data_IF_845680767782
#
_entry.id   IF_845680767782
#
_cell.length_a   1.000
_cell.length_b   1.000
_cell.length_c   1.000
_cell.angle_alpha   90.00
_cell.angle_beta   90.00
_cell.angle_gamma   90.00
#
_symmetry.space_group_name_H-M   'P 1'
#
loop_
_entity.id
_entity.type
_entity.pdbx_description
1 polymer ?
#
# COMPACT_ATOMS: atom_id res chain seq x y z
N UNK A 1 8.17 4.50 15.33
CA UNK A 1 6.86 4.63 15.72
C UNK A 1 6.81 6.22 15.84
N UNK A 2 5.94 6.97 14.87
CA UNK A 2 5.36 7.99 14.95
C UNK A 2 4.39 7.93 15.54
N UNK A 3 4.47 9.06 16.35
CA UNK A 3 3.32 9.59 17.53
C UNK A 3 2.93 10.73 17.15
N UNK A 4 1.35 10.55 17.19
CA UNK A 4 0.34 12.07 16.17
C UNK A 4 -0.09 12.71 17.44
N UNK A 5 0.19 12.04 18.58
CA UNK A 5 0.14 13.16 20.08
C UNK A 5 -1.58 13.08 19.87
N UNK A 6 -2.50 12.33 18.89
CA UNK A 6 -3.76 12.77 19.10
C UNK A 6 -4.96 11.61 20.29
N UNK A 7 -5.13 12.49 21.17
CA UNK A 7 -6.17 11.36 22.46
C UNK A 7 -7.70 11.85 21.52
N UNK A 8 -7.95 10.74 21.44
CA UNK A 8 -9.79 10.24 21.47
C UNK A 8 -10.30 9.58 22.59
N UNK A 9 -11.74 10.12 22.93
CA UNK A 9 -12.66 9.22 24.35
C UNK A 9 -13.33 8.00 23.14
N UNK A 10 -13.33 7.28 23.62
CA UNK A 10 -13.89 6.08 23.72
C UNK A 10 -15.37 6.17 23.58
N UNK A 11 -16.87 5.85 22.68
CA UNK A 11 -17.97 6.01 23.09
C UNK A 11 -18.28 4.93 23.65
N UNK A 12 -19.88 4.83 23.64
CA UNK A 12 -20.35 4.17 24.92
C UNK A 12 -20.64 2.38 24.45
N UNK A 13 -20.14 2.25 23.38
CA UNK A 13 -20.35 1.18 22.82
C UNK A 13 -18.52 0.16 22.31
N UNK A 14 -17.51 1.04 23.06
CA UNK A 14 -16.78 0.38 22.52
C UNK A 14 -15.80 1.07 21.26
N UNK A 15 -16.17 2.15 20.19
CA UNK A 15 -15.62 2.61 19.09
C UNK A 15 -15.08 3.73 19.16
N UNK A 16 -13.97 3.93 18.92
CA UNK A 16 -13.08 5.20 18.21
C UNK A 16 -13.17 5.48 16.86
N UNK A 17 -12.94 7.25 16.83
CA UNK A 17 -12.85 7.92 15.85
C UNK A 17 -11.28 7.69 15.06
N UNK A 18 -11.07 7.30 14.03
CA UNK A 18 -9.53 7.76 13.51
C UNK A 18 -10.21 9.27 12.75
N UNK A 19 -9.02 10.24 13.39
CA UNK A 19 -9.33 11.24 12.89
C UNK A 19 -9.66 11.22 11.30
N UNK A 20 -9.93 12.45 10.60
CA UNK A 20 -9.85 12.41 9.41
C UNK A 20 -8.46 12.71 8.34
N UNK A 21 -7.42 13.09 8.90
CA UNK A 21 -6.06 13.53 8.46
C UNK A 21 -5.48 11.99 8.13
N UNK A 22 -5.45 10.55 9.39
CA UNK A 22 -4.89 9.52 9.07
C UNK A 22 -5.93 8.32 8.07
N UNK A 23 -6.86 9.31 7.68
CA UNK A 23 -8.08 8.41 7.05
C UNK A 23 -7.45 8.89 5.72
N UNK A 24 -6.84 10.18 5.40
CA UNK A 24 -6.50 10.61 4.02
C UNK A 24 -5.01 9.95 3.80
N UNK A 25 -4.03 10.07 5.16
CA UNK A 25 -3.13 9.58 4.48
C UNK A 25 -2.66 8.00 4.51
N UNK A 26 -3.97 7.10 5.27
CA UNK A 26 -3.95 5.71 5.04
C UNK A 26 -5.10 5.15 3.64
N UNK A 27 -5.60 6.19 3.16
CA UNK A 27 -6.45 6.45 2.34
C UNK A 27 -7.69 5.05 2.40
N UNK A 28 -7.99 5.22 3.89
CA UNK A 28 -9.49 4.89 4.27
C UNK A 28 -10.61 5.52 3.89
N UNK A 29 -11.50 5.00 2.69
CA UNK A 29 -12.75 5.60 2.72
C UNK A 29 -13.57 4.87 3.48
N UNK A 30 -14.48 5.40 3.80
CA UNK A 30 -15.70 5.28 4.14
C UNK A 30 -16.51 3.74 3.95
N UNK A 31 -16.64 2.57 4.76
CA UNK A 31 -17.05 1.14 3.74
C UNK A 31 -16.02 0.52 4.35
N UNK A 32 -14.50 0.89 4.11
CA UNK A 32 -13.57 0.20 3.83
C UNK A 32 -13.34 -0.54 4.86
N UNK A 33 -13.29 -1.84 5.11
CA UNK A 33 -12.51 -2.55 5.74
C UNK A 33 -11.40 -2.61 6.38
N UNK A 34 -10.89 -2.42 7.53
CA UNK A 34 -9.81 -2.32 8.72
C UNK A 34 -9.70 -4.02 9.43
N UNK A 35 -8.23 -3.92 9.72
CA UNK A 35 -7.75 -5.15 10.00
C UNK A 35 -7.45 -4.60 11.56
N UNK A 36 -8.45 -5.41 12.76
CA UNK A 36 -7.56 -5.37 14.20
C UNK A 36 -6.35 -6.20 14.91
N UNK A 37 -5.46 -5.88 14.67
CA UNK A 37 -3.86 -6.94 15.71
C UNK A 37 -3.92 -6.38 16.92
N UNK A 38 -3.90 -6.96 18.18
CA UNK A 38 -3.48 -7.34 19.32
C UNK A 38 -1.87 -7.41 19.48
N UNK A 39 -1.10 -6.31 20.22
CA UNK A 39 0.00 -6.48 20.47
C UNK A 39 0.60 -5.77 22.09
N UNK A 40 0.62 -6.95 22.88
CA UNK A 40 0.40 -6.72 23.81
C UNK A 40 -0.56 -6.01 24.65
N UNK A 41 0.17 -4.74 24.93
CA UNK A 41 -0.96 -3.46 25.00
C UNK A 41 -1.15 -2.87 24.30
N UNK A 42 -0.95 -3.00 23.03
CA UNK A 42 -1.37 -1.85 22.01
C UNK A 42 -2.63 -2.59 20.98
N UNK A 43 -3.51 -1.78 20.46
CA UNK A 43 -4.28 -2.12 19.28
C UNK A 43 -3.58 -1.50 18.15
N UNK A 44 -3.06 -2.38 17.08
CA UNK A 44 -2.85 -1.79 15.74
C UNK A 44 -3.56 -2.20 14.84
N UNK A 45 -4.01 -1.22 13.68
CA UNK A 45 -4.85 -0.77 12.88
C UNK A 45 -4.55 -0.70 11.42
N UNK A 46 -4.52 -1.62 10.82
CA UNK A 46 -4.14 -2.18 9.03
C UNK A 46 -4.93 -2.01 8.07
N UNK A 47 -4.98 -0.89 7.15
CA UNK A 47 -5.48 -0.88 6.00
C UNK A 47 -5.83 -2.71 5.59
N UNK A 48 -7.37 -2.82 5.59
CA UNK A 48 -6.95 -4.49 4.78
C UNK A 48 -7.88 -4.50 3.48
N UNK A 49 -6.52 -5.40 2.93
CA UNK A 49 -6.55 -5.43 1.52
C UNK A 49 -6.82 -7.15 1.13
N UNK A 50 -7.85 -6.77 0.03
CA UNK A 50 -8.65 -8.03 -0.21
C UNK A 50 -7.57 -8.30 -1.29
N UNK A 51 -7.44 -9.92 -1.05
CA UNK A 51 -6.57 -10.76 -2.17
C UNK A 51 -6.89 -10.29 -3.77
N UNK A 52 -8.17 -10.11 -4.09
CA UNK A 52 -8.84 -8.66 -4.90
C UNK A 52 -7.80 -8.18 -5.14
N UNK A 53 -7.60 -7.08 -4.19
CA UNK A 53 -6.93 -5.78 -4.36
C UNK A 53 -5.60 -6.11 -5.08
N UNK A 54 -4.87 -7.31 -4.42
CA UNK A 54 -3.60 -7.72 -4.63
C UNK A 54 -3.38 -7.89 -6.41
N UNK A 55 -4.42 -8.74 -6.66
CA UNK A 55 -4.71 -9.01 -8.07
C UNK A 55 -4.32 -8.27 -9.01
N UNK A 56 -5.70 -7.42 -8.95
CA UNK A 56 -5.33 -5.71 -9.61
C UNK A 56 -4.39 -5.24 -9.42
N UNK A 57 -3.77 -4.45 -8.38
CA UNK A 57 -2.53 -4.25 -8.22
C UNK A 57 -1.27 -5.32 -9.19
N UNK A 58 -1.50 -6.33 -9.15
CA UNK A 58 -0.15 -7.28 -9.81
C UNK A 58 -0.81 -7.12 -11.38
N UNK A 59 -2.31 -7.52 -11.42
CA UNK A 59 -2.54 -6.92 -12.91
C UNK A 59 -1.98 -5.70 -13.93
N UNK A 60 -1.72 -4.44 -13.00
CA UNK A 60 -1.49 -3.27 -13.46
C UNK A 60 -0.13 -3.23 -13.99
N UNK A 61 0.49 -3.92 -12.88
CA UNK A 61 2.11 -4.12 -12.64
C UNK A 61 2.24 -5.12 -13.95
N UNK A 62 1.91 -6.10 -14.13
CA UNK A 62 2.06 -6.88 -15.31
C UNK A 62 2.00 -6.23 -16.59
N UNK A 63 1.47 -5.42 -16.42
CA UNK A 63 0.73 -4.62 -17.96
C UNK A 63 1.93 -3.47 -17.93
N UNK A 64 2.35 -3.14 -16.96
CA UNK A 64 3.85 -2.26 -16.83
C UNK A 64 5.23 -2.66 -17.00
N UNK A 65 5.51 -4.22 -16.53
CA UNK A 65 6.44 -4.81 -16.93
C UNK A 65 6.77 -5.05 -18.38
N UNK A 66 4.88 -5.53 -18.98
CA UNK A 66 4.96 -5.93 -20.37
C UNK A 66 5.40 -5.00 -21.34
N UNK A 67 5.07 -3.65 -20.77
CA UNK A 67 5.31 -2.75 -21.80
C UNK A 67 7.03 -1.65 -21.33
N UNK A 68 7.55 -1.99 -20.29
CA UNK A 68 9.00 -2.24 -20.19
C UNK A 68 9.76 -2.85 -20.69
N UNK A 69 9.34 -3.92 -21.11
CA UNK A 69 9.83 -5.04 -22.24
C UNK A 69 10.12 -4.66 -23.33
N UNK A 70 8.87 -4.11 -23.83
CA UNK A 70 8.70 -3.45 -25.26
C UNK A 70 9.33 -2.46 -25.54
N UNK A 71 9.99 -1.65 -25.02
CA UNK A 71 10.51 -0.23 -24.70
C UNK A 71 12.25 -0.63 -24.66
N UNK A 72 12.61 -1.89 -24.06
CA UNK A 72 13.59 -2.43 -24.13
C UNK A 72 14.54 -3.26 -25.19
N UNK A 73 13.63 -3.39 -26.53
CA UNK A 73 13.77 -3.94 -27.58
C UNK A 73 14.19 -2.50 -28.49
N UNK A 74 13.90 -1.20 -28.17
CA UNK A 74 14.07 -0.04 -29.05
C UNK A 74 14.70 0.55 -28.18
N UNK A 75 15.55 0.80 -27.24
CA UNK A 75 16.38 1.15 -26.50
C UNK A 75 17.86 1.00 -26.84
N UNK A 76 18.80 1.99 -26.57
CA UNK A 76 19.88 2.09 -26.17
C UNK A 76 20.54 1.23 -25.17
N UNK A 77 21.92 0.82 -25.23
CA UNK A 77 22.62 0.13 -23.96
C UNK A 77 22.42 0.86 -22.63
N UNK A 78 22.50 2.33 -22.50
CA UNK A 78 22.31 3.04 -21.37
C UNK A 78 20.48 3.07 -20.80
N UNK A 79 19.80 3.15 -21.95
CA UNK A 79 18.61 3.00 -21.80
C UNK A 79 17.90 2.08 -21.14
N UNK A 80 18.68 0.43 -21.49
CA UNK A 80 18.54 -0.68 -20.95
C UNK A 80 18.56 -0.88 -19.60
N UNK A 81 19.82 -0.26 -19.12
CA UNK A 81 20.46 -0.39 -17.83
C UNK A 81 19.42 0.36 -16.77
N UNK A 82 18.56 1.72 -17.10
CA UNK A 82 17.94 2.31 -16.29
C UNK A 82 16.29 1.67 -16.44
N UNK A 83 15.91 0.51 -17.99
CA UNK A 83 14.86 -0.04 -17.45
C UNK A 83 14.65 -1.08 -16.29
N UNK A 84 16.08 -1.87 -16.43
CA UNK A 84 16.49 -2.95 -15.62
C UNK A 84 16.41 -2.00 -14.03
N UNK A 85 16.84 -1.19 -13.98
CA UNK A 85 16.79 -0.55 -12.64
C UNK A 85 15.25 -0.30 -12.16
N UNK A 86 14.52 -0.14 -12.59
CA UNK A 86 12.84 0.11 -12.61
C UNK A 86 12.51 -0.86 -12.46
N UNK A 87 12.73 -2.06 -13.27
CA UNK A 87 12.07 -3.67 -13.33
C UNK A 87 12.68 -3.86 -12.10
N UNK A 88 13.74 -4.15 -11.24
CA UNK A 88 13.91 -4.25 -10.14
C UNK A 88 13.23 -3.66 -8.60
N UNK A 89 13.00 -2.49 -9.00
CA UNK A 89 12.62 -1.61 -7.75
C UNK A 89 11.14 -2.07 -8.23
N UNK A 90 10.14 -2.19 -9.03
CA UNK A 90 8.99 -2.91 -9.32
C UNK A 90 9.15 -4.27 -8.45
N UNK A 91 10.10 -5.38 -8.62
CA UNK A 91 9.94 -6.82 -7.94
C UNK A 91 10.03 -6.23 -6.82
N UNK A 92 11.29 -5.75 -5.78
CA UNK A 92 11.13 -5.41 -4.61
C UNK A 92 9.80 -5.30 -3.99
N UNK A 93 9.03 -3.95 -4.61
CA UNK A 93 7.43 -3.60 -4.11
C UNK A 93 6.61 -4.96 -4.17
N UNK A 94 6.84 -6.37 -4.83
CA UNK A 94 5.99 -7.20 -4.96
C UNK A 94 6.09 -7.96 -3.91
N UNK A 95 7.39 -7.99 -2.98
CA UNK A 95 7.61 -8.41 -1.87
C UNK A 95 6.83 -7.78 0.00
N UNK A 96 5.99 -8.72 0.18
CA UNK A 96 5.69 -8.25 1.42
C UNK A 96 6.42 -7.64 2.95
#
# INVERSE_FOLDING_TARGET
>A
MKSTGIVRKVDELGRVVVPIELRRTLGIRERDPVEIFVDDDKVILKKYVTSEDTKEQRDKINKLMKFCDGLKLKAGAAQKEQLEQIQNELYKTMSP
#
